data_IF_397046548307
#
_entry.id   IF_397046548307
#
_cell.length_a   1.000
_cell.length_b   1.000
_cell.length_c   1.000
_cell.angle_alpha   90.00
_cell.angle_beta   90.00
_cell.angle_gamma   90.00
#
_symmetry.space_group_name_H-M   'P 1'
#
loop_
_entity.id
_entity.type
_entity.pdbx_description
1 polymer ?
#
# COMPACT_ATOMS: atom_id res chain seq x y z
N UNK A 1 17.11 -69.92 -4.77
CA UNK A 1 16.63 -69.88 -3.43
C UNK A 1 16.88 -68.38 -3.41
N UNK A 2 15.51 -68.28 -2.84
CA UNK A 2 14.24 -68.81 -2.33
C UNK A 2 14.69 -68.98 -0.54
N UNK A 3 15.67 -68.38 0.21
CA UNK A 3 15.69 -69.23 1.58
C UNK A 3 16.12 -67.58 2.26
N UNK A 4 15.77 -66.58 2.45
CA UNK A 4 16.31 -65.66 3.62
C UNK A 4 14.54 -64.89 4.09
N UNK A 5 13.46 -64.73 3.46
CA UNK A 5 12.24 -64.49 4.08
C UNK A 5 11.54 -64.55 4.25
N UNK A 6 11.42 -65.35 5.39
CA UNK A 6 10.52 -66.26 6.09
C UNK A 6 10.81 -67.08 7.58
N UNK A 7 11.49 -65.61 8.38
CA UNK A 7 11.60 -66.04 9.84
C UNK A 7 11.33 -64.52 10.61
N UNK A 8 10.34 -64.02 9.78
CA UNK A 8 9.41 -62.70 10.30
C UNK A 8 8.00 -62.91 10.51
N UNK A 9 7.75 -64.09 11.19
CA UNK A 9 6.25 -65.14 11.29
C UNK A 9 6.48 -64.48 13.67
N UNK A 10 5.80 -63.56 13.96
CA UNK A 10 5.57 -63.48 15.44
C UNK A 10 6.59 -62.78 16.00
N UNK A 11 6.17 -61.68 16.06
CA UNK A 11 6.52 -60.78 16.83
C UNK A 11 5.24 -60.18 17.04
N UNK A 12 4.43 -60.61 18.01
CA UNK A 12 2.80 -60.53 19.11
C UNK A 12 3.32 -59.31 19.51
N UNK A 13 2.80 -58.24 18.86
CA UNK A 13 3.03 -56.78 19.31
C UNK A 13 1.66 -56.49 20.77
N UNK A 14 1.88 -57.46 21.64
CA UNK A 14 1.06 -56.89 23.29
C UNK A 14 0.87 -55.48 23.42
N UNK A 15 0.17 -54.44 23.52
CA UNK A 15 0.07 -53.23 23.78
C UNK A 15 0.66 -52.84 24.82
N UNK A 16 1.03 -53.60 26.14
CA UNK A 16 0.89 -53.23 27.81
C UNK A 16 2.36 -52.70 27.79
N UNK A 17 3.31 -52.87 26.78
CA UNK A 17 4.32 -52.88 27.37
C UNK A 17 5.44 -50.95 26.73
N UNK A 18 4.70 -50.85 26.13
CA UNK A 18 5.07 -49.39 25.19
C UNK A 18 5.24 -48.34 26.62
N UNK A 19 4.14 -48.32 27.12
CA UNK A 19 4.40 -47.06 28.53
C UNK A 19 5.04 -47.58 29.45
N UNK A 20 6.07 -48.62 29.51
CA UNK A 20 7.11 -49.08 31.06
C UNK A 20 8.09 -48.61 30.54
N UNK A 21 8.88 -48.39 29.66
CA UNK A 21 10.08 -47.77 29.10
C UNK A 21 11.25 -46.16 29.53
N UNK A 22 10.00 -45.26 29.66
CA UNK A 22 10.12 -43.85 29.65
C UNK A 22 10.28 -43.77 31.44
N UNK A 23 10.23 -44.88 32.08
CA UNK A 23 10.55 -44.89 33.88
C UNK A 23 11.55 -45.43 34.07
N UNK A 24 12.39 -46.55 34.04
CA UNK A 24 13.30 -46.94 34.05
C UNK A 24 14.89 -46.79 33.40
N UNK A 25 15.49 -45.54 33.22
CA UNK A 25 16.72 -45.37 32.86
C UNK A 25 17.48 -44.57 33.73
N UNK A 26 18.06 -44.91 34.82
CA UNK A 26 19.30 -44.80 35.77
C UNK A 26 20.31 -44.10 35.08
N UNK A 27 20.14 -42.99 34.19
CA UNK A 27 21.66 -41.93 33.90
C UNK A 27 20.71 -40.45 34.37
N UNK A 28 21.09 -40.01 35.37
CA UNK A 28 20.78 -38.58 35.47
C UNK A 28 21.43 -37.12 34.61
N UNK A 29 22.57 -37.92 33.22
CA UNK A 29 23.34 -37.09 32.81
C UNK A 29 22.86 -37.01 31.64
N UNK A 30 21.81 -38.41 31.00
CA UNK A 30 21.21 -38.35 29.45
C UNK A 30 20.22 -37.39 29.57
N UNK A 31 19.51 -37.91 30.74
CA UNK A 31 17.96 -36.53 30.65
C UNK A 31 18.16 -35.40 30.28
N UNK A 32 19.09 -34.62 30.88
CA UNK A 32 19.21 -33.60 30.36
C UNK A 32 19.91 -33.08 28.85
N UNK A 33 20.38 -34.05 28.48
CA UNK A 33 20.59 -33.73 26.96
C UNK A 33 19.09 -33.57 26.28
N UNK A 34 18.37 -34.47 26.34
CA UNK A 34 17.26 -35.00 25.58
C UNK A 34 16.19 -33.65 25.72
N UNK A 35 16.62 -32.83 27.46
CA UNK A 35 15.53 -31.60 27.50
C UNK A 35 16.11 -30.53 26.12
N UNK A 36 17.58 -30.18 26.18
CA UNK A 36 18.15 -29.52 25.45
C UNK A 36 17.95 -29.26 24.32
N UNK A 37 17.91 -30.67 23.70
CA UNK A 37 17.64 -30.77 22.21
C UNK A 37 15.94 -30.67 21.84
N UNK A 38 15.50 -31.03 22.75
CA UNK A 38 13.77 -30.63 22.71
C UNK A 38 13.78 -29.42 22.42
N UNK A 39 14.47 -28.43 23.55
CA UNK A 39 14.32 -27.30 24.16
C UNK A 39 15.01 -26.76 22.85
N UNK A 40 15.72 -26.65 22.03
CA UNK A 40 16.38 -26.56 20.64
C UNK A 40 15.60 -26.75 19.44
N UNK A 41 14.82 -28.50 19.48
CA UNK A 41 13.88 -28.59 18.42
C UNK A 41 12.57 -27.04 18.72
N UNK A 42 12.18 -26.83 19.60
CA UNK A 42 11.06 -26.13 19.95
C UNK A 42 11.78 -24.80 19.86
N UNK A 43 12.81 -23.87 19.55
CA UNK A 43 13.28 -22.96 19.52
C UNK A 43 13.68 -22.58 17.99
N UNK A 44 14.12 -23.41 17.08
CA UNK A 44 13.46 -23.45 15.57
C UNK A 44 12.55 -23.31 14.90
N UNK A 45 11.36 -23.78 15.82
CA UNK A 45 10.08 -23.36 15.13
C UNK A 45 9.27 -22.14 15.56
N UNK A 46 9.85 -21.21 16.32
CA UNK A 46 9.29 -19.73 16.65
C UNK A 46 9.51 -19.07 16.26
N UNK A 47 10.46 -18.79 15.17
CA UNK A 47 10.20 -17.87 13.94
C UNK A 47 9.11 -17.68 12.91
N UNK A 48 8.38 -17.59 13.50
CA UNK A 48 6.88 -17.03 12.65
C UNK A 48 7.59 -15.44 12.12
N UNK A 49 8.26 -16.04 10.76
CA UNK A 49 8.55 -14.62 10.06
C UNK A 49 7.27 -14.05 10.05
N UNK A 50 6.74 -13.92 10.63
CA UNK A 50 5.52 -12.68 10.28
C UNK A 50 5.99 -11.87 9.57
N UNK A 51 6.64 -11.36 8.87
CA UNK A 51 7.05 -10.18 7.94
C UNK A 51 5.98 -9.57 8.24
N UNK A 52 5.14 -8.83 8.55
CA UNK A 52 4.18 -7.62 8.29
C UNK A 52 5.00 -6.96 7.07
N UNK A 53 4.94 -6.96 6.32
CA UNK A 53 5.81 -6.50 5.28
C UNK A 53 4.22 -4.98 4.71
N UNK A 54 4.61 -4.22 5.13
CA UNK A 54 4.18 -2.84 5.19
C UNK A 54 3.80 -3.00 3.46
N UNK A 55 2.08 -2.93 3.01
CA UNK A 55 2.11 -2.99 1.72
C UNK A 55 1.31 -1.37 1.37
N UNK A 56 1.05 -0.65 2.51
CA UNK A 56 1.20 1.07 2.29
C UNK A 56 2.77 1.83 2.42
N UNK A 57 2.65 2.08 1.10
CA UNK A 57 4.26 2.98 0.77
C UNK A 57 3.37 4.33 0.40
N UNK A 58 4.30 5.35 1.12
CA UNK A 58 3.85 6.27 0.26
C UNK A 58 4.41 6.97 -0.93
N UNK A 59 3.22 7.57 -2.09
CA UNK A 59 3.39 7.93 -3.01
C UNK A 59 3.76 9.01 -3.38
N UNK A 60 4.46 9.61 -4.34
CA UNK A 60 4.20 11.16 -4.61
C UNK A 60 3.68 11.71 -6.78
N UNK A 61 3.03 12.94 -6.35
CA UNK A 61 2.31 13.20 -7.77
C UNK A 61 3.26 14.00 -8.23
N UNK A 62 3.79 13.54 -9.68
CA UNK A 62 4.64 14.99 -10.17
C UNK A 62 3.64 16.05 -11.41
N UNK A 63 3.71 16.96 -11.51
CA UNK A 63 2.76 17.63 -12.13
C UNK A 63 3.70 18.87 -13.09
N UNK A 64 3.38 18.63 -14.45
CA UNK A 64 4.01 19.55 -15.20
C UNK A 64 3.61 21.04 -14.92
N UNK A 65 4.80 21.83 -15.53
CA UNK A 65 4.11 23.19 -15.47
C UNK A 65 3.02 23.42 -16.43
N UNK A 66 1.83 24.21 -15.61
CA UNK A 66 0.48 24.89 -16.72
C UNK A 66 0.77 26.07 -16.43
N UNK A 67 -0.75 26.62 -16.96
CA UNK A 67 -0.68 28.01 -17.23
C UNK A 67 -1.46 28.44 -16.15
N UNK A 68 -0.63 29.34 -15.41
CA UNK A 68 -1.59 30.28 -14.54
C UNK A 68 -3.13 31.01 -14.50
N UNK A 69 -3.35 31.16 -15.64
CA UNK A 69 -4.19 31.92 -16.11
C UNK A 69 -5.07 31.23 -17.38
N UNK A 70 -6.27 31.90 -17.08
CA UNK A 70 -7.36 30.59 -18.11
C UNK A 70 -8.18 31.50 -18.16
N UNK A 71 -8.72 31.72 -19.70
CA UNK A 71 -10.04 32.66 -20.64
C UNK A 71 -11.51 31.53 -20.42
N UNK A 72 -12.21 32.57 -20.08
CA UNK A 72 -13.58 31.63 -20.21
C UNK A 72 -13.89 30.83 -21.75
N UNK A 73 -14.24 29.79 -21.45
CA UNK A 73 -14.17 28.70 -22.37
C UNK A 73 -12.64 28.21 -23.08
N UNK A 74 -11.51 28.61 -22.23
CA UNK A 74 -10.46 27.90 -22.54
C UNK A 74 -10.00 26.60 -21.86
N UNK A 75 -9.26 25.43 -22.53
CA UNK A 75 -8.99 24.42 -21.78
C UNK A 75 -7.41 24.44 -21.23
N UNK A 76 -7.34 24.22 -19.80
CA UNK A 76 -5.76 23.52 -19.86
C UNK A 76 -5.85 22.46 -19.54
N UNK A 77 -4.51 21.40 -20.53
CA UNK A 77 -3.97 20.56 -19.69
C UNK A 77 -3.03 20.18 -18.62
N UNK A 78 -3.78 19.45 -17.38
CA UNK A 78 -2.43 19.18 -16.33
C UNK A 78 -2.05 17.18 -16.67
N UNK A 79 -1.23 17.69 -16.48
CA UNK A 79 -0.36 16.35 -16.72
C UNK A 79 0.65 16.02 -15.52
N UNK A 80 -0.08 14.78 -15.04
CA UNK A 80 0.35 14.10 -13.85
C UNK A 80 0.98 12.57 -13.76
N UNK A 81 1.82 12.50 -13.25
CA UNK A 81 2.37 11.15 -12.73
C UNK A 81 2.65 11.13 -11.43
N UNK A 82 1.74 9.74 -11.15
CA UNK A 82 1.96 8.94 -9.78
C UNK A 82 3.44 8.42 -9.70
N UNK A 83 4.34 8.70 -8.82
CA UNK A 83 5.29 7.81 -8.98
C UNK A 83 5.11 7.18 -7.12
N UNK A 84 5.14 6.35 -7.18
CA UNK A 84 5.66 5.50 -6.23
C UNK A 84 6.72 4.98 -5.36
N UNK A 85 7.18 5.40 -3.99
CA UNK A 85 8.31 5.10 -3.75
C UNK A 85 8.74 3.67 -3.61
N UNK A 86 8.07 2.36 -3.73
CA UNK A 86 8.05 0.88 -4.42
C UNK A 86 7.80 0.51 -5.13
N UNK A 87 7.72 -0.73 -5.76
CA UNK A 87 7.31 -1.39 -6.43
C UNK A 87 6.35 -2.97 -5.98
N UNK A 88 5.60 -2.23 -6.38
CA UNK A 88 4.02 -2.93 -5.80
C UNK A 88 3.04 -3.40 -6.56
N UNK A 89 3.14 -4.07 -7.02
CA UNK A 89 1.91 -4.66 -8.04
C UNK A 89 0.56 -4.92 -7.09
N UNK A 90 -0.57 -4.33 -7.61
CA UNK A 90 -1.79 -4.20 -6.99
C UNK A 90 -2.41 -3.19 -6.67
N UNK A 91 -1.77 -1.99 -6.76
CA UNK A 91 -2.21 -0.59 -6.33
C UNK A 91 -2.92 0.14 -7.32
N UNK A 92 -4.47 0.54 -6.51
CA UNK A 92 -5.30 1.34 -7.04
C UNK A 92 -5.46 1.96 -6.64
N UNK A 93 -5.14 3.53 -7.82
CA UNK A 93 -5.62 4.61 -7.07
C UNK A 93 -7.04 5.12 -7.90
N UNK A 94 -7.38 6.37 -7.19
CA UNK A 94 -8.58 6.70 -7.36
C UNK A 94 -8.39 8.44 -7.49
N UNK A 95 -9.25 8.76 -8.19
CA UNK A 95 -9.03 10.17 -7.96
C UNK A 95 -10.60 11.06 -7.69
N UNK A 96 -10.26 11.95 -6.82
CA UNK A 96 -11.12 12.84 -6.57
C UNK A 96 -10.81 14.42 -7.20
N UNK A 97 -11.62 15.34 -7.06
CA UNK A 97 -11.66 16.79 -7.21
C UNK A 97 -12.82 17.67 -6.20
N UNK A 98 -12.48 18.47 -5.67
CA UNK A 98 -13.26 19.77 -5.22
C UNK A 98 -13.13 20.95 -6.06
N UNK A 99 -13.96 21.62 -6.14
CA UNK A 99 -13.76 22.48 -6.88
C UNK A 99 -14.44 23.89 -5.92
N UNK A 100 -13.92 24.97 -5.18
CA UNK A 100 -14.09 25.68 -4.08
C UNK A 100 -14.23 27.10 -4.72
N UNK A 101 -13.52 27.45 -5.82
CA UNK A 101 -13.69 28.26 -6.91
C UNK A 101 -13.96 28.59 -7.87
N UNK A 102 -14.59 29.43 -8.82
CA UNK A 102 -15.16 29.56 -10.16
C UNK A 102 -16.04 28.67 -10.54
N UNK A 103 -16.45 28.55 -11.85
CA UNK A 103 -17.18 27.31 -12.83
C UNK A 103 -16.25 26.71 -14.06
N UNK A 104 -16.27 25.38 -13.93
CA UNK A 104 -15.56 24.59 -14.77
C UNK A 104 -15.78 23.32 -14.84
N UNK A 105 -15.30 22.42 -16.14
CA UNK A 105 -15.58 21.18 -16.02
C UNK A 105 -13.70 20.48 -15.58
N UNK A 106 -13.78 19.11 -14.89
CA UNK A 106 -12.75 18.65 -14.71
C UNK A 106 -12.79 17.48 -16.01
N UNK A 107 -11.81 17.10 -16.98
CA UNK A 107 -12.22 15.82 -17.71
C UNK A 107 -11.10 14.95 -17.87
N UNK A 108 -10.87 13.85 -17.32
CA UNK A 108 -9.45 12.52 -17.70
C UNK A 108 -9.72 12.26 -18.97
N UNK A 109 -8.41 12.61 -19.90
CA UNK A 109 -8.52 12.67 -21.12
C UNK A 109 -8.79 11.05 -21.65
N UNK A 110 -8.60 10.16 -21.32
CA UNK A 110 -8.93 8.14 -21.73
C UNK A 110 -9.49 7.94 -20.84
N UNK A 111 -10.70 8.80 -19.83
CA UNK A 111 -11.97 8.55 -19.15
C UNK A 111 -12.91 9.60 -18.92
N UNK A 112 -13.80 8.98 -17.75
CA UNK A 112 -15.32 10.09 -17.80
C UNK A 112 -14.82 11.61 -17.35
N UNK A 113 -15.88 12.53 -17.85
CA UNK A 113 -15.92 13.80 -17.05
C UNK A 113 -16.49 13.03 -15.31
N UNK A 114 -15.05 14.08 -14.70
CA UNK A 114 -14.80 13.75 -13.53
C UNK A 114 -16.52 14.71 -13.00
N UNK A 115 -17.01 14.22 -11.95
CA UNK A 115 -18.13 15.08 -10.97
C UNK A 115 -17.61 15.57 -9.63
N UNK A 116 -17.45 16.59 -9.51
CA UNK A 116 -17.48 17.40 -7.54
C UNK A 116 -17.53 16.34 -6.73
N UNK A 117 -16.96 16.29 -6.12
CA UNK A 117 -16.28 14.83 -4.95
C UNK A 117 -16.78 13.45 -5.34
N UNK A 118 -16.96 13.22 -6.46
CA UNK A 118 -17.24 11.52 -7.06
C UNK A 118 -15.64 10.84 -7.00
N UNK A 119 -15.58 9.99 -6.76
CA UNK A 119 -14.43 9.08 -7.18
C UNK A 119 -14.25 8.19 -8.22
N UNK A 120 -13.51 8.41 -9.00
CA UNK A 120 -12.94 7.63 -10.20
C UNK A 120 -11.58 7.11 -10.21
N UNK A 121 -11.59 5.81 -10.73
CA UNK A 121 -10.62 4.79 -10.96
C UNK A 121 -9.60 5.45 -11.93
N UNK A 122 -8.01 5.28 -11.41
CA UNK A 122 -7.03 5.40 -12.36
C UNK A 122 -6.92 4.00 -13.25
N UNK A 123 -6.61 4.42 -14.35
CA UNK A 123 -6.30 2.75 -14.95
C UNK A 123 -4.60 3.03 -14.73
N UNK A 124 -4.59 4.11 -15.04
CA UNK A 124 -3.07 4.28 -15.78
C UNK A 124 -2.29 5.23 -14.27
N UNK A 125 -1.11 5.05 -14.09
CA UNK A 125 0.19 5.84 -13.12
C UNK A 125 0.33 7.35 -13.85
N UNK A 126 0.05 7.56 -15.25
CA UNK A 126 0.46 8.81 -15.86
C UNK A 126 -1.14 9.18 -16.71
N UNK A 127 -1.41 9.87 -16.50
CA UNK A 127 -2.83 10.65 -16.82
C UNK A 127 -2.97 12.09 -17.28
N UNK A 128 -3.85 12.62 -17.90
CA UNK A 128 -3.96 13.92 -18.10
C UNK A 128 -4.98 14.02 -17.44
N UNK A 129 -5.07 15.60 -17.62
CA UNK A 129 -6.71 16.27 -17.25
C UNK A 129 -6.85 17.25 -17.85
N UNK A 130 -7.88 17.63 -18.28
CA UNK A 130 -8.38 18.74 -18.71
C UNK A 130 -9.23 19.43 -18.22
N UNK A 131 -8.85 20.73 -17.95
CA UNK A 131 -10.09 21.87 -17.18
C UNK A 131 -10.15 22.74 -18.00
N UNK A 132 -11.85 22.90 -18.44
CA UNK A 132 -12.20 23.82 -18.99
C UNK A 132 -13.15 24.75 -17.90
N UNK A 133 -12.66 26.08 -18.14
CA UNK A 133 -13.18 27.49 -17.53
C UNK A 133 -14.58 27.50 -18.47
N UNK A 134 -15.78 27.61 -17.57
CA UNK A 134 -16.63 28.32 -17.60
C UNK A 134 -17.02 29.99 -17.40
N UNK A 135 -15.83 30.45 -16.56
CA UNK A 135 -16.29 31.61 -15.73
C UNK A 135 -14.55 32.39 -16.06
N UNK A 136 -14.86 33.63 -16.40
CA UNK A 136 -13.34 34.36 -16.35
C UNK A 136 -12.50 34.41 -14.46
N UNK A 137 -13.40 34.42 -13.39
CA UNK A 137 -13.26 34.79 -12.48
C UNK A 137 -11.93 34.13 -12.15
N UNK A 138 -11.64 34.24 -10.76
CA UNK A 138 -10.31 32.87 -10.16
C UNK A 138 -10.97 31.56 -9.99
N UNK A 139 -10.12 30.89 -10.29
CA UNK A 139 -10.56 29.45 -10.12
C UNK A 139 -9.81 28.51 -9.23
N UNK A 140 -10.07 27.70 -7.93
CA UNK A 140 -9.28 27.16 -7.52
C UNK A 140 -10.15 25.61 -7.15
N UNK A 141 -9.17 24.85 -7.54
CA UNK A 141 -9.68 23.35 -7.35
C UNK A 141 -8.96 22.34 -6.83
N UNK A 142 -9.19 21.48 -5.47
CA UNK A 142 -8.62 20.76 -4.77
C UNK A 142 -8.88 19.45 -5.66
N UNK A 143 -7.46 18.82 -6.14
CA UNK A 143 -7.58 17.51 -6.75
C UNK A 143 -6.80 16.83 -5.69
N UNK A 144 -7.46 15.29 -5.14
CA UNK A 144 -6.73 14.60 -3.90
C UNK A 144 -6.83 12.87 -4.94
N UNK A 145 -5.85 12.73 -4.59
CA UNK A 145 -5.31 11.27 -5.63
C UNK A 145 -5.59 9.98 -4.30
N UNK A 146 -5.88 9.09 -4.08
CA UNK A 146 -6.05 7.96 -2.77
C UNK A 146 -5.80 6.90 -3.55
N UNK A 147 -4.85 5.97 -2.26
CA UNK A 147 -4.76 4.85 -3.08
C UNK A 147 -5.55 3.89 -2.20
N UNK A 148 -5.67 2.48 -2.40
CA UNK A 148 -6.43 1.78 -1.71
C UNK A 148 -6.11 1.05 -0.28
N UNK A 149 -5.06 1.51 0.23
CA UNK A 149 -4.46 1.61 1.34
C UNK A 149 -4.76 2.62 2.42
N UNK A 150 -5.40 3.73 2.02
CA UNK A 150 -5.66 5.50 3.31
C UNK A 150 -4.76 6.16 2.58
N UNK A 151 -3.38 6.37 1.97
CA UNK A 151 -2.72 6.83 1.45
C UNK A 151 -3.22 8.20 0.79
N UNK A 152 -2.81 9.29 0.37
CA UNK A 152 -3.64 10.49 0.25
C UNK A 152 -2.44 11.14 -0.25
N UNK A 153 -3.00 11.73 -1.68
CA UNK A 153 -2.16 13.12 -2.23
C UNK A 153 -2.95 14.05 -2.39
N UNK A 154 -3.00 15.40 -2.05
CA UNK A 154 -3.60 16.40 -2.34
C UNK A 154 -2.85 17.42 -2.82
N UNK A 155 -3.41 18.21 -3.68
CA UNK A 155 -3.09 19.56 -4.45
C UNK A 155 -4.19 20.53 -4.83
N UNK A 156 -3.71 21.80 -4.14
CA UNK A 156 -4.67 22.67 -4.85
C UNK A 156 -4.04 23.82 -6.23
N UNK A 157 -4.73 23.88 -7.07
CA UNK A 157 -4.52 24.60 -7.90
C UNK A 157 -5.28 25.93 -8.50
N UNK A 158 -4.62 26.80 -8.42
CA UNK A 158 -5.47 28.44 -8.42
C UNK A 158 -5.21 28.98 -10.05
N UNK A 159 -6.24 29.42 -10.63
CA UNK A 159 -5.87 30.21 -11.99
C UNK A 159 -6.36 31.68 -11.50
N UNK A 160 -5.97 32.25 -12.64
CA UNK A 160 -6.53 33.91 -12.44
C UNK A 160 -6.65 34.23 -10.69
N UNK A 161 -5.69 33.99 -10.30
CA UNK A 161 -5.89 34.61 -8.89
C UNK A 161 -4.78 35.86 -8.95
N UNK A 162 -5.05 37.04 -8.62
CA UNK A 162 -4.72 38.35 -8.86
C UNK A 162 -3.75 38.80 -7.75
N UNK A 163 -2.63 37.82 -7.37
CA UNK A 163 -1.68 37.69 -6.34
C UNK A 163 -0.71 38.15 -7.29
N UNK A 164 0.01 39.17 -7.67
CA UNK A 164 1.28 39.89 -7.88
C UNK A 164 2.47 39.54 -7.36
N UNK A 165 3.41 38.02 -7.90
CA UNK A 165 4.52 38.17 -7.54
C UNK A 165 5.29 37.47 -8.83
N UNK A 166 5.56 37.63 -9.51
CA UNK A 166 6.54 37.31 -10.77
C UNK A 166 7.42 36.45 -10.03
N UNK A 167 7.10 35.65 -9.98
CA UNK A 167 7.89 33.87 -9.76
C UNK A 167 7.32 32.94 -10.25
N UNK A 168 7.99 32.45 -11.51
CA UNK A 168 7.33 31.18 -12.39
C UNK A 168 7.64 30.13 -11.70
N UNK A 169 7.22 29.50 -11.76
CA UNK A 169 7.47 28.20 -10.72
C UNK A 169 6.22 28.11 -10.06
N UNK A 170 5.19 27.93 -10.64
CA UNK A 170 4.13 26.94 -9.53
C UNK A 170 4.58 26.24 -8.37
N UNK A 171 4.87 27.01 -7.02
CA UNK A 171 5.45 26.36 -5.90
C UNK A 171 4.08 25.47 -5.60
N UNK A 172 4.08 24.17 -6.19
CA UNK A 172 3.24 23.29 -5.69
C UNK A 172 3.52 23.05 -4.12
N UNK A 173 2.30 23.62 -3.33
CA UNK A 173 2.44 23.34 -2.02
C UNK A 173 2.31 21.97 -1.77
N UNK A 174 3.52 21.13 -2.22
CA UNK A 174 3.96 19.80 -1.31
C UNK A 174 3.26 19.47 -0.02
N UNK A 175 2.08 19.00 0.23
CA UNK A 175 1.11 18.76 1.14
C UNK A 175 1.83 17.28 1.12
N UNK A 176 3.22 17.06 2.29
CA UNK A 176 3.89 16.34 2.76
C UNK A 176 2.55 15.52 3.03
N UNK A 177 2.64 13.53 2.48
CA UNK A 177 1.57 12.83 3.08
C UNK A 177 1.58 13.16 4.49
N UNK A 178 0.57 12.98 4.91
CA UNK A 178 0.33 12.97 6.38
C UNK A 178 -0.06 11.43 6.39
N UNK A 179 0.94 10.44 6.92
CA UNK A 179 1.47 9.28 7.22
C UNK A 179 -0.02 8.92 8.55
N UNK A 180 -0.53 8.31 8.07
CA UNK A 180 -2.06 7.53 9.38
C UNK A 180 -0.99 7.21 10.29
N UNK A 181 -0.31 7.47 11.43
CA UNK A 181 0.75 7.08 11.86
C UNK A 181 0.24 5.90 12.45
N UNK A 182 1.29 4.78 12.30
CA UNK A 182 1.20 3.30 12.83
C UNK A 182 0.45 3.46 13.94
N UNK A 183 -0.87 2.91 14.53
CA UNK A 183 -1.58 2.42 15.22
C UNK A 183 -0.47 1.05 16.13
N UNK A 184 0.37 0.85 17.02
CA UNK A 184 0.84 0.22 17.09
C UNK A 184 -0.38 -0.32 18.45
N UNK A 185 -0.28 -1.83 18.09
CA UNK A 185 -1.36 -2.91 18.91
C UNK A 185 -0.80 -2.47 20.39
N UNK A 186 -1.61 -1.76 21.52
CA UNK A 186 -1.12 -1.78 22.74
C UNK A 186 -1.28 -3.63 22.67
N UNK A 187 -0.22 -4.13 23.70
CA UNK A 187 -0.59 -5.46 23.90
C UNK A 187 -1.38 -5.02 25.67
N UNK A 188 -2.42 -6.28 25.11
CA UNK A 188 -3.03 -6.66 26.08
C UNK A 188 -2.52 -8.07 26.76
#
# INVERSE_FOLDING_TARGET
MKTILNRIGSARVTPTRFFGFFLRSTTKALCGCWAIVFAFVLSLTSCDDDLDVQQSYPFTVEVMPYADKIANGETVELRMTIVPEGNYTNTLYTIRYFQYEGKGLLKLVDGPTLVNNDRVLLESKQFRLNYTAYSSESHELLITIEDNYGTRWEQTFEFNNNDSDDKGGSESTVVTPINPGTLTPISQ
#
